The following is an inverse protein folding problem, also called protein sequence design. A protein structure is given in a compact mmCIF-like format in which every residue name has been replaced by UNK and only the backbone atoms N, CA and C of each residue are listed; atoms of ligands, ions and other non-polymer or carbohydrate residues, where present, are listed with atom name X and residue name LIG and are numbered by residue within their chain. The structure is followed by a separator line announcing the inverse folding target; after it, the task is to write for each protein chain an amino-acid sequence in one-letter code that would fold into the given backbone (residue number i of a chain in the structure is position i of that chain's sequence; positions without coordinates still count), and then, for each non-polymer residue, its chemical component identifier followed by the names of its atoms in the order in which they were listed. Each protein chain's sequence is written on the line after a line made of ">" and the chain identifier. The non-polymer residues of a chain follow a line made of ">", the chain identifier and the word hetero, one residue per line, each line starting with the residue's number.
data_IF_622244271335
#
_entry.id   IF_622244271335
#
_cell.length_a   1.000
_cell.length_b   1.000
_cell.length_c   1.000
_cell.angle_alpha   90.00
_cell.angle_beta   90.00
_cell.angle_gamma   90.00
#
_symmetry.space_group_name_H-M   'P 1'
#
loop_
_entity.id
_entity.type
_entity.pdbx_description
1 polymer ?
#
# COMPACT_ATOMS: atom_id res chain seq x y z
N UNK A 1 26.20 15.12 -19.63
CA UNK A 1 25.36 15.15 -18.39
C UNK A 1 24.95 14.24 -17.71
N UNK A 2 25.92 14.29 -16.38
CA UNK A 2 25.27 13.29 -15.67
C UNK A 2 23.94 13.79 -15.19
N UNK A 3 22.78 12.60 -16.14
CA UNK A 3 21.67 12.25 -15.18
C UNK A 3 21.72 12.39 -13.70
N UNK A 4 21.25 13.00 -12.93
CA UNK A 4 21.08 12.85 -11.07
C UNK A 4 19.88 11.72 -11.37
N UNK A 5 20.23 10.09 -11.67
CA UNK A 5 19.55 9.09 -11.28
C UNK A 5 19.10 9.29 -9.72
N UNK A 6 17.79 9.86 -9.59
CA UNK A 6 17.15 9.61 -8.12
C UNK A 6 16.59 8.30 -7.90
N UNK A 7 17.68 7.37 -6.58
CA UNK A 7 16.91 6.46 -5.99
C UNK A 7 15.75 6.56 -5.94
N UNK A 8 15.29 4.89 -5.73
CA UNK A 8 13.60 4.95 -5.00
C UNK A 8 13.24 5.26 -4.02
N UNK A 9 14.55 4.93 -3.34
CA UNK A 9 14.58 5.21 -1.77
C UNK A 9 14.51 6.37 -1.32
N UNK A 10 15.05 7.50 -2.33
CA UNK A 10 15.47 8.74 -2.14
C UNK A 10 13.77 9.23 -2.73
N UNK A 11 13.51 8.90 -3.65
CA UNK A 11 11.91 9.43 -4.16
C UNK A 11 10.87 8.76 -3.00
N UNK A 12 10.92 8.00 -2.71
CA UNK A 12 9.79 7.36 -1.27
C UNK A 12 10.01 8.37 -0.23
N UNK A 13 11.47 9.03 0.11
CA UNK A 13 11.86 9.86 1.06
C UNK A 13 11.09 11.01 1.08
N UNK A 14 11.61 11.58 -0.55
CA UNK A 14 10.81 12.69 -0.61
C UNK A 14 9.54 12.61 -0.67
N UNK A 15 8.64 12.05 -1.63
CA UNK A 15 7.17 11.66 -1.31
C UNK A 15 6.82 11.53 0.00
N UNK A 16 7.20 10.60 0.66
CA UNK A 16 7.18 10.94 2.41
C UNK A 16 6.82 12.05 2.94
N UNK A 17 8.28 12.95 2.90
CA UNK A 17 8.73 14.19 3.96
C UNK A 17 8.23 15.64 2.82
N UNK A 18 7.27 15.28 1.44
CA UNK A 18 6.37 15.79 0.91
C UNK A 18 5.35 16.39 1.45
N UNK A 19 5.17 17.19 2.33
CA UNK A 19 3.59 17.37 3.16
C UNK A 19 2.80 17.67 1.86
N UNK A 20 1.04 17.31 2.42
CA UNK A 20 -0.02 17.64 1.10
C UNK A 20 0.01 18.77 0.51
N UNK A 21 0.55 19.97 1.52
CA UNK A 21 0.86 21.22 1.35
C UNK A 21 1.71 22.05 0.58
N UNK A 22 3.24 21.50 0.59
CA UNK A 22 4.00 21.84 -0.28
C UNK A 22 4.44 21.45 -1.33
N UNK A 23 4.07 20.26 -1.83
CA UNK A 23 4.69 19.41 -2.93
C UNK A 23 3.54 19.86 -4.01
N UNK A 24 4.46 20.73 -4.99
CA UNK A 24 3.59 20.58 -6.15
C UNK A 24 3.48 19.29 -7.01
N UNK A 25 2.11 19.90 -7.60
CA UNK A 25 1.56 18.62 -8.56
C UNK A 25 2.83 17.66 -9.39
N UNK A 26 3.60 18.23 -10.12
CA UNK A 26 4.98 18.47 -11.10
C UNK A 26 5.25 17.54 -10.30
N UNK A 27 6.08 18.30 -9.01
CA UNK A 27 7.58 17.12 -8.64
C UNK A 27 6.77 15.76 -7.86
N UNK A 28 5.79 15.69 -7.43
CA UNK A 28 5.00 14.52 -6.92
C UNK A 28 4.85 13.44 -8.59
N UNK A 29 4.11 14.38 -9.91
CA UNK A 29 4.42 13.04 -10.82
C UNK A 29 5.85 12.98 -11.17
N UNK A 30 6.53 13.76 -11.05
CA UNK A 30 8.00 13.27 -11.46
C UNK A 30 8.76 12.32 -10.26
N UNK A 31 8.22 12.09 -9.07
CA UNK A 31 8.38 11.39 -8.06
C UNK A 31 8.08 9.90 -8.38
N UNK A 32 6.75 9.87 -8.92
CA UNK A 32 6.03 8.53 -9.53
C UNK A 32 6.18 8.28 -10.30
N UNK A 33 6.99 9.03 -11.48
CA UNK A 33 7.73 8.25 -12.60
C UNK A 33 8.54 7.66 -12.41
N UNK A 34 9.76 8.17 -11.46
CA UNK A 34 10.72 7.53 -11.15
C UNK A 34 10.90 6.42 -10.47
N UNK A 35 9.68 5.91 -9.63
CA UNK A 35 9.13 4.95 -8.50
C UNK A 35 8.45 3.99 -9.72
N UNK A 36 7.87 4.59 -11.32
CA UNK A 36 7.40 3.40 -12.09
C UNK A 36 8.30 2.96 -13.51
N UNK A 37 9.53 3.61 -13.14
CA UNK A 37 10.36 3.33 -13.97
C UNK A 37 11.29 2.19 -13.35
N UNK A 38 11.65 2.14 -12.34
CA UNK A 38 11.87 1.24 -11.62
C UNK A 38 10.82 0.85 -9.90
N UNK A 39 10.24 -0.23 -10.38
CA UNK A 39 9.72 -0.59 -9.09
C UNK A 39 10.64 -1.47 -8.59
N UNK A 40 11.21 -2.59 -9.06
CA UNK A 40 11.90 -3.34 -8.34
C UNK A 40 13.19 -3.01 -7.24
N UNK A 41 13.49 -1.79 -7.30
CA UNK A 41 14.17 -0.93 -6.33
C UNK A 41 13.44 -0.68 -5.00
N UNK A 42 12.19 -0.70 -5.40
CA UNK A 42 11.57 -0.85 -3.83
C UNK A 42 11.49 -2.44 -3.31
N UNK A 43 12.37 -3.02 -3.12
CA UNK A 43 12.40 -4.43 -3.17
C UNK A 43 12.56 -4.39 -1.22
N UNK A 44 12.36 -3.12 -0.66
CA UNK A 44 12.73 -3.42 0.58
C UNK A 44 10.99 -3.47 1.55
N UNK A 45 10.34 -4.06 1.86
CA UNK A 45 9.15 -4.24 2.55
C UNK A 45 8.30 -2.37 3.35
N UNK A 46 9.73 -2.35 4.36
CA UNK A 46 9.67 -1.25 4.43
C UNK A 46 9.19 0.27 3.57
N UNK A 47 9.80 0.29 2.47
CA UNK A 47 9.57 1.12 1.45
C UNK A 47 8.56 1.01 0.55
N UNK A 48 7.81 -0.21 0.58
CA UNK A 48 7.13 -0.34 -0.18
C UNK A 48 5.52 0.08 0.59
N UNK A 49 5.51 -0.18 2.09
CA UNK A 49 4.41 0.37 2.60
C UNK A 49 4.39 1.99 3.07
N UNK A 50 5.66 2.43 2.86
CA UNK A 50 5.69 4.07 2.90
C UNK A 50 5.42 5.06 1.74
N UNK A 51 5.48 3.69 0.47
CA UNK A 51 5.30 4.59 -0.56
C UNK A 51 3.67 4.45 -1.13
N UNK A 52 3.31 3.19 -0.45
CA UNK A 52 1.98 3.18 -0.64
C UNK A 52 1.13 4.22 -0.16
N UNK A 53 1.56 4.54 1.55
CA UNK A 53 0.91 5.33 2.48
C UNK A 53 1.20 6.78 1.99
N UNK A 54 2.32 6.64 1.14
CA UNK A 54 2.71 8.41 0.71
C UNK A 54 1.55 8.52 -0.31
N UNK A 55 1.73 8.11 -1.15
CA UNK A 55 0.76 7.52 -2.39
C UNK A 55 -0.91 8.18 -2.38
N UNK A 56 -1.31 7.03 -1.38
CA UNK A 56 -2.69 7.25 -0.46
C UNK A 56 -2.97 8.73 -0.36
N UNK A 57 -1.89 9.08 1.05
CA UNK A 57 -1.73 10.77 1.38
C UNK A 57 -2.08 11.42 0.02
N UNK A 58 -1.23 11.28 -0.84
CA UNK A 58 -1.44 12.57 -1.60
C UNK A 58 -2.52 12.43 -2.93
N UNK A 59 -3.55 11.22 -2.70
CA UNK A 59 -4.15 10.82 -3.53
C UNK A 59 -4.07 11.13 -4.79
N UNK A 60 -2.67 10.97 -5.76
CA UNK A 60 -1.92 10.75 -6.75
C UNK A 60 -1.26 9.36 -6.96
N UNK A 61 -1.59 8.66 -7.36
CA UNK A 61 -1.09 7.37 -8.17
C UNK A 61 -2.04 6.90 -9.42
N UNK A 62 -0.82 6.78 -10.21
CA UNK A 62 -1.32 6.31 -11.47
C UNK A 62 -1.60 5.30 -11.19
N UNK A 63 -2.81 4.00 -11.90
CA UNK A 63 -3.06 3.11 -11.86
C UNK A 63 -2.03 1.96 -11.60
N UNK A 64 -1.23 2.28 -12.70
CA UNK A 64 0.09 1.38 -13.35
C UNK A 64 1.26 1.27 -12.05
N UNK A 65 1.32 2.36 -11.58
CA UNK A 65 2.36 2.65 -10.23
C UNK A 65 1.82 1.34 -9.02
N UNK A 66 0.16 1.97 -8.63
CA UNK A 66 -0.21 1.45 -8.09
C UNK A 66 -0.61 -0.13 -7.85
N UNK A 67 -1.10 -0.39 -9.48
CA UNK A 67 -0.99 -2.21 -9.07
C UNK A 67 0.62 -2.87 -9.31
N UNK A 68 1.93 -2.19 -9.45
CA UNK A 68 3.33 -2.69 -9.41
C UNK A 68 3.39 -3.13 -8.31
N UNK A 69 3.24 -1.28 -7.43
CA UNK A 69 3.83 -1.62 -6.00
C UNK A 69 2.55 -2.59 -5.35
N UNK A 70 1.24 -2.58 -5.44
CA UNK A 70 0.51 -3.69 -4.90
C UNK A 70 1.06 -4.94 -4.92
N UNK A 71 1.62 -5.25 -6.38
CA UNK A 71 2.30 -6.65 -6.56
C UNK A 71 3.40 -7.14 -6.10
N UNK A 72 4.71 -6.16 -5.44
CA UNK A 72 5.25 -6.29 -4.45
C UNK A 72 4.84 -6.42 -3.07
N UNK A 73 4.05 -5.48 -2.68
CA UNK A 73 3.34 -5.78 -1.24
C UNK A 73 3.14 -7.01 -0.93
N UNK A 74 2.79 -7.61 -2.00
CA UNK A 74 2.21 -9.46 -2.08
C UNK A 74 3.04 -10.34 -1.87
N UNK A 75 4.09 -10.03 -3.02
CA UNK A 75 5.11 -10.51 -2.71
C UNK A 75 6.19 -10.93 -1.34
N UNK A 76 6.05 -9.85 -0.67
CA UNK A 76 6.79 -9.58 0.56
C UNK A 76 5.82 -9.61 2.18
N UNK A 77 4.71 -9.66 1.86
CA UNK A 77 3.95 -9.34 2.28
C UNK A 77 4.47 -10.61 4.29
N UNK A 78 4.53 -11.33 3.93
CA UNK A 78 5.28 -12.25 4.49
C UNK A 78 6.41 -11.80 5.71
N UNK A 79 7.13 -10.74 5.83
CA UNK A 79 7.79 -9.82 6.03
C UNK A 79 7.38 -9.00 6.85
N UNK A 80 5.86 -8.42 6.56
CA UNK A 80 5.43 -6.87 7.47
C UNK A 80 5.06 -7.09 8.96
N UNK A 81 5.16 -6.25 9.53
CA UNK A 81 4.96 -6.30 11.20
C UNK A 81 3.44 -5.81 10.75
N UNK A 82 2.63 -6.43 11.84
CA UNK A 82 1.61 -5.89 12.38
C UNK A 82 0.62 -4.43 11.93
N UNK A 83 2.06 -3.48 12.50
CA UNK A 83 2.12 -2.23 12.05
C UNK A 83 1.97 -1.78 10.46
N UNK A 84 2.98 -2.44 9.81
CA UNK A 84 3.01 -2.41 8.40
C UNK A 84 1.23 -2.77 7.66
N UNK A 85 1.31 -3.75 8.19
CA UNK A 85 -0.16 -4.43 7.39
C UNK A 85 -1.25 -3.29 7.69
N UNK A 86 -1.25 -2.80 8.91
CA UNK A 86 -2.54 -1.53 9.25
C UNK A 86 -1.99 -0.40 8.04
N UNK A 87 -0.93 -0.40 8.09
CA UNK A 87 -0.62 0.91 7.44
C UNK A 87 -1.16 0.66 5.62
N UNK A 88 -0.59 -0.62 5.55
CA UNK A 88 -0.95 -1.25 4.16
C UNK A 88 -2.50 -0.81 4.52
N UNK A 89 -3.61 -1.30 4.94
CA UNK A 89 -4.83 -2.02 4.68
C UNK A 89 -5.40 -0.12 4.66
N UNK A 90 -5.18 0.39 5.58
CA UNK A 90 -5.43 1.81 5.81
C UNK A 90 -5.26 2.78 4.38
N UNK A 91 -3.94 2.34 4.11
CA UNK A 91 -3.52 3.08 1.93
C UNK A 91 -4.46 2.69 0.96
N UNK A 92 -4.96 0.99 1.19
CA UNK A 92 -5.80 0.54 -0.06
C UNK A 92 -7.18 1.05 0.78
N UNK A 93 -7.59 1.21 1.77
CA UNK A 93 -9.04 2.00 1.69
C UNK A 93 -9.33 3.26 1.39
N UNK A 94 -7.91 4.25 1.53
CA UNK A 94 -8.20 5.83 1.17
C UNK A 94 -8.02 5.85 0.11
N UNK A 95 -7.32 4.98 -0.75
CA UNK A 95 -7.18 4.80 -2.68
C UNK A 95 -8.34 4.10 -3.38
N UNK A 96 -9.06 3.69 -2.56
CA UNK A 96 -10.19 2.66 -2.88
C UNK A 96 -9.92 1.46 -3.48
N UNK A 97 -8.72 0.75 -2.80
CA UNK A 97 -8.61 -0.10 -3.77
C UNK A 97 -8.91 -1.71 -4.12
N UNK A 98 -9.80 -2.28 -5.38
CA UNK A 98 -10.61 -3.12 -5.44
C UNK A 98 -9.77 -4.40 -5.73
N UNK A 99 -8.29 -4.50 -5.59
CA UNK A 99 -7.50 -5.62 -5.94
C UNK A 99 -7.68 -6.55 -4.82
N UNK A 100 -8.68 -7.80 -5.66
CA UNK A 100 -8.26 -9.07 -4.78
C UNK A 100 -7.51 -9.57 -3.86
N UNK A 101 -6.18 -9.44 -4.65
CA UNK A 101 -5.23 -10.18 -4.13
C UNK A 101 -4.51 -9.68 -2.81
N UNK A 102 -4.56 -8.18 -3.64
CA UNK A 102 -3.84 -8.14 -1.77
C UNK A 102 -4.58 -7.55 -0.76
N UNK A 103 -6.20 -7.56 -0.95
CA UNK A 103 -7.07 -6.93 0.06
C UNK A 103 -7.10 -8.75 0.85
N UNK A 104 -6.93 -9.90 0.27
CA UNK A 104 -7.55 -11.48 0.59
C UNK A 104 -5.59 -11.75 1.21
N UNK A 105 -4.69 -11.36 0.94
CA UNK A 105 -3.30 -11.60 1.45
C UNK A 105 -3.06 -10.48 2.90
N UNK A 106 -3.64 -9.57 2.95
CA UNK A 106 -3.91 -8.25 3.90
C UNK A 106 -4.50 -9.02 5.18
N UNK A 107 -6.07 -9.96 4.68
CA UNK A 107 -6.50 -10.69 5.37
C UNK A 107 -6.00 -11.91 6.12
N UNK A 108 -5.40 -12.94 5.63
CA UNK A 108 -4.95 -13.94 5.89
C UNK A 108 -3.57 -13.72 6.74
N UNK A 109 -2.44 -12.78 5.83
CA UNK A 109 -1.51 -12.53 7.18
C UNK A 109 -1.73 -11.60 8.08
N UNK A 110 -3.25 -11.15 8.55
CA UNK A 110 -3.36 -10.44 10.34
C UNK A 110 -4.01 -11.34 10.77
N UNK A 111 -4.59 -12.73 10.11
CA UNK A 111 -5.59 -13.74 10.85
C UNK A 111 -3.75 -14.60 11.35
N UNK A 112 -3.06 -14.64 10.62
CA UNK A 112 -2.29 -15.31 10.89
C UNK A 112 -1.37 -14.80 12.10
N UNK A 113 -1.16 -13.78 11.87
CA UNK A 113 -0.33 -12.67 13.19
C UNK A 113 -1.16 -12.50 14.19
N UNK A 114 -2.77 -12.38 13.82
CA UNK A 114 -3.52 -12.32 15.41
C UNK A 114 -3.32 -13.35 16.25
N UNK A 115 -3.69 -14.75 15.26
CA UNK A 115 -3.44 -16.34 16.39
C UNK A 115 -2.08 -16.52 16.94
N UNK A 116 -0.99 -15.28 16.41
CA UNK A 116 0.37 -15.51 17.18
C UNK A 116 0.13 -15.11 18.58
N UNK A 117 -0.40 -13.52 18.05
CA UNK A 117 -0.51 -12.38 19.35
C UNK A 117 -1.97 -12.04 19.76
N UNK A 118 -2.27 -12.87 20.61
CA UNK A 118 -3.64 -12.80 21.03
C UNK A 118 -4.43 -11.42 21.99
N UNK A 119 -3.76 -10.46 21.50
CA UNK A 119 -3.96 -9.00 22.05
C UNK A 119 -3.40 -7.32 21.35
N UNK A 120 -3.12 -7.94 20.43
CA UNK A 120 -2.51 -6.42 19.68
C UNK A 120 -2.84 -6.04 18.31
N UNK A 121 -4.13 -6.64 18.03
CA UNK A 121 -4.28 -5.84 16.15
C UNK A 121 -4.69 -4.25 17.48
N UNK A 122 -4.17 -3.71 15.73
CA UNK A 122 -4.58 -1.98 15.48
C UNK A 122 -6.15 -1.88 15.70
N UNK A 123 -6.55 -0.69 16.24
CA UNK A 123 -8.08 -0.55 16.11
C UNK A 123 -8.32 -0.27 14.77
N UNK A 124 -7.83 0.08 13.72
CA UNK A 124 -7.73 0.33 12.29
C UNK A 124 -7.87 -1.21 11.34
N UNK A 125 -7.84 -2.30 12.39
CA UNK A 125 -8.02 -3.82 11.32
C UNK A 125 -8.81 -4.10 11.98
N UNK A 126 -9.81 -4.35 13.01
CA UNK A 126 -11.08 -4.13 13.10
C UNK A 126 -12.26 -3.82 12.08
N UNK A 127 -12.01 -2.53 11.86
CA UNK A 127 -12.54 -1.96 10.80
C UNK A 127 -12.60 -2.43 9.60
N UNK A 128 -11.46 -3.08 8.98
CA UNK A 128 -10.84 -3.32 7.74
C UNK A 128 -11.71 -4.88 7.56
N UNK A 129 -11.39 -5.68 8.19
CA UNK A 129 -11.99 -7.04 8.35
C UNK A 129 -13.47 -6.73 8.48
N UNK A 130 -13.86 -6.16 9.43
CA UNK A 130 -15.32 -6.03 9.50
C UNK A 130 -15.79 -5.31 7.79
N UNK A 131 -14.77 -4.49 7.04
CA UNK A 131 -15.25 -4.39 5.57
C UNK A 131 -15.17 -5.57 4.60
N UNK A 132 -14.35 -5.89 4.47
CA UNK A 132 -14.01 -7.31 3.84
C UNK A 132 -15.17 -8.44 3.90
N UNK A 133 -15.36 -8.75 5.48
CA UNK A 133 -15.78 -9.62 5.56
C UNK A 133 -17.85 -9.14 4.90
N UNK A 134 -18.34 -7.91 5.50
CA UNK A 134 -19.58 -7.47 4.25
C UNK A 134 -19.34 -7.73 2.89
N UNK A 135 -18.51 -7.29 1.76
CA UNK A 135 -17.86 -7.83 0.66
C UNK A 135 -18.31 -9.15 0.26
N UNK A 136 -17.53 -10.51 1.27
CA UNK A 136 -18.08 -11.34 0.77
C UNK A 136 -19.68 -11.88 0.71
N UNK A 137 -19.96 -11.31 1.54
CA UNK A 137 -21.43 -11.98 1.58
C UNK A 137 -22.54 -10.91 0.16
N UNK A 138 -21.90 -10.26 -0.52
CA UNK A 138 -22.28 -9.46 -1.58
C UNK A 138 -22.34 -10.47 -3.36
N UNK A 139 -21.30 -11.27 -3.00
CA UNK A 139 -20.96 -11.83 -3.99
C UNK A 139 -21.59 -13.33 -4.30
N UNK A 140 -22.66 -14.03 -3.75
CA UNK A 140 -23.08 -15.14 -3.19
C UNK A 140 -24.86 -15.10 -3.99
N UNK A 141 -25.27 -13.92 -4.30
CA UNK A 141 -26.74 -13.43 -4.75
C UNK A 141 -26.66 -12.97 -5.76
N UNK A 142 -26.19 -13.65 -6.59
CA UNK A 142 -26.48 -13.28 -8.47
C UNK A 142 -26.58 -14.84 -8.97
N UNK A 143 -27.19 -15.97 -8.50
CA UNK A 143 -27.81 -16.85 -8.95
C UNK A 143 -29.00 -17.46 -7.95
N UNK A 144 -30.51 -17.05 -8.17
CA UNK A 144 -31.59 -17.15 -8.03
C UNK A 144 -32.67 -16.89 -9.63
#
# INVERSE_FOLDING_TARGET
>A
MAGVCLSADTAVRLLVGLSAKEATSELRGALCSVLQQNPEALDRPRLLVQAMDALAKSQSAEEGLLKAISKQIVYHMVDFSVKDLAITANACQRMLVRDGAILESLVRQAESQAEIKDSTLPVCWSHFRAQQAGRRRGHRSSRA
#
